data_IF_489951432534
#
_entry.id   IF_489951432534
#
_cell.length_a   1.000
_cell.length_b   1.000
_cell.length_c   1.000
_cell.angle_alpha   90.00
_cell.angle_beta   90.00
_cell.angle_gamma   90.00
#
_symmetry.space_group_name_H-M   'P 1'
#
loop_
_entity.id
_entity.type
_entity.pdbx_description
1 polymer ?
#
# COMPACT_ATOMS: atom_id res chain seq x y z
N UNK A 1 -14.08 -2.19 -1.96
CA UNK A 1 -13.01 -3.33 -2.33
C UNK A 1 -11.57 -1.84 -2.11
N UNK A 2 -10.59 -2.79 -1.92
CA UNK A 2 -8.94 -2.44 -2.32
C UNK A 2 -8.40 -3.64 -2.37
N UNK A 3 -7.41 -3.28 -3.60
CA UNK A 3 -6.88 -4.44 -3.43
C UNK A 3 -5.35 -4.00 -4.43
N UNK A 4 -4.49 -4.89 -4.03
CA UNK A 4 -2.70 -4.81 -3.85
C UNK A 4 -2.24 -5.88 -4.46
N UNK A 5 -0.93 -5.95 -5.01
CA UNK A 5 -0.37 -6.48 -5.56
C UNK A 5 1.08 -6.27 -5.59
N UNK A 6 2.02 -7.52 -5.54
CA UNK A 6 3.84 -6.86 -5.77
C UNK A 6 3.64 -6.76 -7.32
N UNK A 7 4.52 -5.66 -7.47
CA UNK A 7 4.66 -4.50 -9.14
C UNK A 7 6.03 -5.56 -9.28
N UNK A 8 7.34 -5.06 -8.37
CA UNK A 8 8.73 -5.41 -8.30
C UNK A 8 9.28 -5.42 -7.00
N UNK A 9 9.96 -6.16 -6.32
CA UNK A 9 10.94 -6.13 -5.14
C UNK A 9 10.25 -4.65 -4.25
N UNK A 10 10.19 -3.71 -4.34
CA UNK A 10 9.78 -2.60 -4.07
C UNK A 10 8.83 -1.53 -3.77
N UNK A 11 8.30 -2.39 -4.79
CA UNK A 11 7.06 -1.73 -5.38
C UNK A 11 5.37 -2.33 -5.68
N UNK A 12 4.21 -2.05 -5.13
CA UNK A 12 2.94 -1.91 -4.66
C UNK A 12 2.58 -1.63 -6.12
N UNK A 13 1.80 -1.94 -7.02
CA UNK A 13 0.38 -1.87 -7.76
C UNK A 13 -0.59 -1.67 -6.55
N UNK A 14 -1.90 -0.48 -6.12
CA UNK A 14 -2.73 -0.80 -5.15
C UNK A 14 -4.13 -0.34 -6.44
N UNK A 15 -5.27 -0.59 -6.52
CA UNK A 15 -6.45 -0.07 -6.81
C UNK A 15 -7.41 -0.37 -5.91
N UNK A 16 -8.35 0.64 -5.95
CA UNK A 16 -9.68 0.81 -5.37
C UNK A 16 -10.61 0.95 -6.28
N UNK A 17 -12.04 0.43 -5.81
CA UNK A 17 -13.13 0.87 -6.65
C UNK A 17 -14.49 1.04 -5.04
N UNK A 18 -14.28 2.67 -4.64
CA UNK A 18 -14.59 2.68 -3.69
C UNK A 18 -16.42 4.01 -3.81
N UNK A 19 -17.90 3.67 -3.87
CA UNK A 19 -18.72 4.96 -4.24
C UNK A 19 -18.30 5.78 -2.65
N UNK A 20 -16.97 6.62 -3.08
CA UNK A 20 -17.13 7.73 -1.84
C UNK A 20 -18.02 8.89 -1.62
N UNK A 21 -18.89 9.41 -2.51
CA UNK A 21 -20.14 9.68 -2.16
C UNK A 21 -20.74 9.35 -0.77
N UNK A 22 -20.99 7.58 -1.19
CA UNK A 22 -22.13 7.44 0.11
C UNK A 22 -20.56 7.19 0.88
N UNK A 23 -19.46 7.20 1.29
CA UNK A 23 -18.90 7.46 2.24
C UNK A 23 -18.73 8.37 2.96
N UNK A 24 -19.06 9.35 2.27
CA UNK A 24 -18.71 11.17 2.63
C UNK A 24 -19.89 11.40 3.30
N UNK A 25 -20.80 10.75 3.23
CA UNK A 25 -22.38 11.73 3.27
C UNK A 25 -22.97 11.61 5.07
N UNK A 26 -21.99 10.58 5.28
CA UNK A 26 -22.17 10.84 7.23
C UNK A 26 -21.19 11.33 7.60
N UNK A 27 -20.20 11.55 7.23
CA UNK A 27 -18.94 11.92 7.49
C UNK A 27 -17.35 12.37 6.89
N UNK A 28 -17.55 13.79 6.33
CA UNK A 28 -16.23 14.31 5.12
C UNK A 28 -15.02 14.16 6.32
N UNK A 29 -13.62 14.04 5.47
CA UNK A 29 -12.56 14.37 6.00
C UNK A 29 -12.77 15.36 6.34
N UNK A 30 -11.44 15.79 7.93
CA UNK A 30 -11.09 16.74 8.15
C UNK A 30 -10.15 17.31 7.17
N UNK A 31 -9.47 17.14 6.84
CA UNK A 31 -7.85 17.44 6.17
C UNK A 31 -8.12 17.13 4.92
N UNK A 32 -9.84 17.16 4.22
CA UNK A 32 -10.21 17.04 2.81
C UNK A 32 -9.26 15.94 1.90
N UNK A 33 -8.66 15.15 2.57
CA UNK A 33 -8.12 13.64 2.24
C UNK A 33 -8.08 12.60 2.28
N UNK A 34 -7.98 11.54 1.25
CA UNK A 34 -7.99 10.13 1.46
C UNK A 34 -6.70 9.86 1.59
N UNK A 35 -6.04 9.00 2.57
CA UNK A 35 -5.34 8.19 2.60
C UNK A 35 -5.20 6.97 2.52
N UNK A 36 -3.79 6.22 1.93
CA UNK A 36 -3.44 4.65 1.85
C UNK A 36 -2.28 4.50 3.26
N UNK A 37 -2.58 3.67 3.95
CA UNK A 37 -1.42 3.25 4.88
C UNK A 37 -1.18 2.00 4.44
N UNK A 38 0.32 1.91 4.39
CA UNK A 38 0.57 0.44 3.97
C UNK A 38 1.77 -0.16 5.56
N UNK A 39 1.66 -1.52 6.08
CA UNK A 39 1.93 -1.80 7.47
C UNK A 39 2.29 -3.24 6.76
N UNK A 40 3.64 -2.88 7.35
CA UNK A 40 4.05 -4.64 7.48
C UNK A 40 3.02 -5.77 8.35
N UNK A 41 3.67 -7.14 8.39
CA UNK A 41 2.75 -8.03 9.02
C UNK A 41 3.27 -8.01 10.28
N UNK A 42 3.85 -7.22 11.15
CA UNK A 42 3.69 -6.87 12.68
C UNK A 42 2.66 -5.98 12.97
N UNK A 43 2.07 -5.18 11.93
CA UNK A 43 1.47 -4.15 12.16
C UNK A 43 1.71 -2.70 11.93
N UNK A 44 3.08 -2.66 11.95
CA UNK A 44 3.91 -1.41 11.67
C UNK A 44 3.35 -0.80 10.64
N UNK A 45 2.77 0.45 10.85
CA UNK A 45 2.83 1.69 9.53
C UNK A 45 4.27 2.26 8.80
N UNK A 46 4.69 1.43 8.37
CA UNK A 46 5.55 1.77 7.29
C UNK A 46 5.48 3.24 6.43
N UNK A 47 4.13 3.54 5.96
CA UNK A 47 4.02 4.20 5.32
C UNK A 47 2.43 4.93 5.09
N UNK A 48 2.33 6.25 4.75
CA UNK A 48 0.76 6.73 4.95
C UNK A 48 0.49 7.87 3.30
N UNK A 49 0.20 8.03 2.62
CA UNK A 49 0.25 8.78 1.67
C UNK A 49 -1.40 8.87 1.41
N UNK A 50 -1.42 11.11 0.99
CA UNK A 50 -2.47 11.44 0.72
C UNK A 50 -3.11 10.79 -0.73
N UNK A 51 -4.34 10.16 -1.58
CA UNK A 51 -4.60 9.86 -2.33
C UNK A 51 -5.42 10.48 -3.17
N UNK A 52 -5.76 10.99 -4.40
CA UNK A 52 -6.99 11.80 -4.91
C UNK A 52 -7.88 10.44 -4.97
N UNK A 53 -9.41 10.62 -4.63
CA UNK A 53 -9.69 9.25 -4.70
C UNK A 53 -10.72 8.57 -5.34
N UNK A 54 -10.89 9.76 -6.53
CA UNK A 54 -11.52 9.33 -8.45
C UNK A 54 -10.66 8.67 -9.06
N UNK A 55 -9.03 8.89 -8.37
CA UNK A 55 -8.13 8.00 -9.30
C UNK A 55 -8.08 6.78 -9.09
N UNK A 56 -8.83 5.88 -8.37
CA UNK A 56 -8.62 4.32 -8.34
C UNK A 56 -7.78 3.67 -8.42
N UNK A 57 -6.44 3.79 -8.59
CA UNK A 57 -5.47 3.17 -8.12
C UNK A 57 -4.11 4.31 -7.87
N UNK A 58 -2.98 4.19 -7.33
CA UNK A 58 -1.47 4.23 -7.73
C UNK A 58 -0.02 3.16 -7.43
N UNK A 59 1.13 3.64 -7.41
CA UNK A 59 1.95 3.10 -7.18
C UNK A 59 2.73 3.43 -5.94
N UNK A 60 2.78 2.47 -4.78
CA UNK A 60 3.43 2.69 -3.76
C UNK A 60 4.99 2.11 -3.86
N UNK A 61 5.74 3.05 -3.28
CA UNK A 61 7.27 2.32 -3.01
C UNK A 61 7.34 1.61 -1.66
N UNK A 62 7.97 0.60 -1.36
CA UNK A 62 7.92 -0.10 -0.06
C UNK A 62 9.44 -0.27 0.23
N UNK A 63 9.86 0.02 1.24
CA UNK A 63 11.95 0.15 1.88
C UNK A 63 12.23 -1.74 1.79
N UNK A 64 11.03 -2.26 2.48
CA UNK A 64 12.01 -3.85 2.09
C UNK A 64 11.33 -5.07 1.36
N UNK A 65 12.07 -5.38 0.65
CA UNK A 65 11.64 -6.93 -0.53
C UNK A 65 11.24 -7.92 0.32
N UNK A 66 11.30 -8.90 0.02
CA UNK A 66 10.81 -10.06 0.79
C UNK A 66 9.94 -9.85 1.81
N UNK A 67 9.25 -9.20 2.21
CA UNK A 67 8.26 -8.74 3.23
C UNK A 67 6.83 -8.54 2.78
N UNK A 68 5.92 -8.86 3.76
CA UNK A 68 4.75 -9.18 3.90
C UNK A 68 4.21 -7.47 4.44
N UNK A 69 2.90 -7.11 3.40
CA UNK A 69 2.19 -6.01 3.67
C UNK A 69 1.14 -6.05 3.67
N UNK A 70 0.19 -5.37 3.96
CA UNK A 70 -1.09 -5.04 4.09
C UNK A 70 -1.62 -3.54 4.13
N UNK A 71 -2.70 -2.92 3.42
CA UNK A 71 -2.94 -1.81 2.82
C UNK A 71 -4.26 -1.33 3.50
N UNK A 72 -4.36 0.24 3.79
CA UNK A 72 -5.29 0.31 4.35
C UNK A 72 -5.75 1.33 3.44
N UNK A 73 -7.62 1.30 3.18
CA UNK A 73 -7.59 2.89 2.50
C UNK A 73 -8.58 3.87 3.57
N UNK A 74 -8.66 4.69 3.69
CA UNK A 74 -9.27 5.44 5.03
C UNK A 74 -8.94 6.94 5.06
N UNK A 75 -10.00 7.80 5.88
CA UNK A 75 -9.54 9.19 5.75
C UNK A 75 -9.56 9.81 7.42
N UNK A 76 -9.43 11.01 7.90
CA UNK A 76 -9.27 10.59 9.45
C UNK A 76 -10.73 11.95 9.98
N UNK A 77 -11.20 11.70 10.88
CA UNK A 77 -12.12 11.81 11.73
C UNK A 77 -11.43 13.29 12.67
N UNK A 78 -12.57 13.96 13.00
CA UNK A 78 -11.94 14.62 14.41
C UNK A 78 -10.72 13.66 15.48
N UNK A 79 -10.02 14.60 16.26
CA UNK A 79 -8.86 14.07 17.29
C UNK A 79 -8.22 12.99 16.58
N UNK A 80 -7.96 13.28 14.98
CA UNK A 80 -7.22 12.43 14.51
C UNK A 80 -7.05 10.84 14.32
N UNK A 81 -8.57 10.49 14.24
CA UNK A 81 -9.13 9.31 14.45
C UNK A 81 -9.51 8.62 13.10
N UNK A 82 -8.83 7.71 12.92
CA UNK A 82 -9.06 6.65 12.20
C UNK A 82 -10.07 6.01 10.98
N UNK A 83 -10.48 6.46 10.55
CA UNK A 83 -11.47 5.65 9.62
C UNK A 83 -11.42 4.69 8.36
N UNK A 84 -11.55 3.33 8.86
CA UNK A 84 -11.05 2.42 7.61
C UNK A 84 -11.96 2.49 6.90
N UNK A 85 -11.54 2.75 5.14
CA UNK A 85 -12.69 2.60 4.61
C UNK A 85 -13.11 1.58 3.99
N UNK A 86 -11.57 0.33 3.09
CA UNK A 86 -11.38 -0.75 2.87
C UNK A 86 -10.11 -1.33 3.16
N UNK A 87 -9.69 -2.48 3.39
CA UNK A 87 -8.40 -3.26 3.73
C UNK A 87 -8.32 -3.92 2.24
N UNK A 88 -6.85 -4.13 2.29
CA UNK A 88 -6.31 -5.09 1.14
C UNK A 88 -6.23 -6.55 1.82
N UNK A 89 -5.75 -7.81 1.18
CA UNK A 89 -5.37 -8.82 1.48
C UNK A 89 -3.51 -8.75 1.01
N UNK A 90 -3.12 -9.52 2.16
CA UNK A 90 -1.83 -9.30 2.37
C UNK A 90 -1.17 -9.26 0.76
N UNK A 91 -0.16 -8.90 0.69
CA UNK A 91 0.66 -8.37 -0.31
C UNK A 91 2.12 -9.63 0.02
N UNK A 92 2.57 -10.43 -0.53
CA UNK A 92 3.72 -11.06 -0.39
C UNK A 92 5.03 -10.19 -1.55
N UNK A 93 5.98 -9.71 -1.16
CA UNK A 93 6.88 -9.13 -1.83
C UNK A 93 7.87 -9.62 -2.47
N UNK A 94 8.45 -10.17 -3.58
CA UNK A 94 9.48 -10.74 -4.07
C UNK A 94 10.50 -10.29 -3.12
N UNK A 95 11.63 -11.37 -3.49
CA UNK A 95 13.08 -11.11 -3.17
C UNK A 95 13.54 -10.27 -3.94
N UNK A 96 14.57 -9.38 -3.69
CA UNK A 96 15.16 -8.32 -4.68
C UNK A 96 16.29 -9.64 -5.03
N UNK A 97 16.57 -9.63 -6.36
CA UNK A 97 17.44 -10.79 -7.03
C UNK A 97 18.80 -9.80 -7.19
N UNK A 98 19.57 -9.75 -6.06
CA UNK A 98 20.90 -10.08 -6.37
C UNK A 98 21.45 -11.10 -6.31
N UNK A 99 21.24 -11.70 -8.02
CA UNK A 99 22.18 -12.85 -7.89
C UNK A 99 23.60 -12.51 -8.14
N UNK A 100 24.35 -13.45 -6.69
CA UNK A 100 25.75 -13.23 -6.73
C UNK A 100 26.05 -14.21 -8.08
N UNK A 101 26.40 -13.38 -8.90
CA UNK A 101 27.53 -13.72 -10.09
C UNK A 101 28.17 -15.18 -9.36
N UNK A 102 27.84 -16.37 -9.68
CA UNK A 102 28.50 -17.46 -9.83
C UNK A 102 29.41 -17.10 -10.70
N UNK A 103 30.78 -17.12 -9.54
CA UNK A 103 32.21 -17.12 -10.11
C UNK A 103 32.29 -18.28 -11.78
N UNK A 104 32.16 -17.76 -12.57
CA UNK A 104 32.31 -18.95 -13.69
C UNK A 104 34.00 -18.91 -13.91
N UNK A 105 34.49 -20.03 -12.87
CA UNK A 105 36.10 -19.46 -12.98
C UNK A 105 36.10 -20.51 -14.72
N UNK A 106 36.75 -19.56 -15.55
CA UNK A 106 36.60 -19.94 -16.77
C UNK A 106 38.47 -20.80 -16.94
N UNK A 107 38.39 -21.74 -16.55
CA UNK A 107 39.97 -22.43 -16.60
C UNK A 107 39.90 -23.61 -17.94
N UNK A 108 40.07 -22.76 -19.01
CA UNK A 108 40.20 -23.42 -20.36
C UNK A 108 41.67 -23.32 -20.88
#
# INVERSE_FOLDING_TARGET
>A
MLFAIARDPVTIFVCWDVYWPAVFADNAPVDKQVHLRVHTAEGVEEKRLAVEPMAGNCYIEVSRPDTLYHLEIGYYQPADAWNSVATSNEVTMPASHMSENLDVDLAG
#
